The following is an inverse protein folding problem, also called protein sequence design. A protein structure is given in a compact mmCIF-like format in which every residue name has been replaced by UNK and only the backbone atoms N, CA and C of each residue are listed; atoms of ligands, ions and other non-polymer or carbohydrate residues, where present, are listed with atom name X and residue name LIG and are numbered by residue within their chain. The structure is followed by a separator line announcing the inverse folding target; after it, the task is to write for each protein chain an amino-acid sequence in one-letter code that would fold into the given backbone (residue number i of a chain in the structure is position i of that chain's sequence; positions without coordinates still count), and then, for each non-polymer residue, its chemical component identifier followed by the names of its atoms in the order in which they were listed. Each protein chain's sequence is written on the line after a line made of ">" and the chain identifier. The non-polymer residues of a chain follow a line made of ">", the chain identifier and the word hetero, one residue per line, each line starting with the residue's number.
data_IF_604556446511
#
_entry.id   IF_604556446511
#
_cell.length_a   1.000
_cell.length_b   1.000
_cell.length_c   1.000
_cell.angle_alpha   90.00
_cell.angle_beta   90.00
_cell.angle_gamma   90.00
#
_symmetry.space_group_name_H-M   'P 1'
#
loop_
_entity.id
_entity.type
_entity.pdbx_description
1 polymer ?
#
# COMPACT_ATOMS: atom_id res chain seq x y z
N UNK A 1 6.12 19.30 11.20
CA UNK A 1 5.89 19.24 9.99
C UNK A 1 4.30 18.40 10.03
N UNK A 2 3.53 19.02 9.24
CA UNK A 2 2.32 18.33 9.06
C UNK A 2 2.57 16.89 8.67
N UNK A 3 1.89 15.86 8.73
CA UNK A 3 2.04 14.39 8.25
C UNK A 3 1.41 14.58 6.71
N UNK A 4 2.16 13.86 5.69
CA UNK A 4 1.72 13.96 4.38
C UNK A 4 0.79 12.69 4.62
N UNK A 5 0.66 11.95 4.79
CA UNK A 5 -0.40 11.11 5.05
C UNK A 5 -2.02 11.55 5.82
N UNK A 6 -1.86 12.60 6.36
CA UNK A 6 -3.21 13.06 6.70
C UNK A 6 -4.14 14.05 5.95
N UNK A 7 -2.98 13.95 4.36
CA UNK A 7 -3.75 15.01 3.28
C UNK A 7 -3.83 13.47 2.06
N UNK A 8 -4.00 12.50 2.43
CA UNK A 8 -4.17 11.47 1.29
C UNK A 8 -5.48 10.87 1.88
N UNK A 9 -6.79 11.19 0.46
CA UNK A 9 -7.96 10.79 1.13
C UNK A 9 -8.17 9.37 1.46
N UNK A 10 -7.59 8.10 0.81
CA UNK A 10 -8.01 7.02 1.14
C UNK A 10 -6.55 6.11 0.89
N UNK A 11 -6.36 5.91 0.19
CA UNK A 11 -4.42 4.98 0.10
C UNK A 11 -3.24 5.86 -0.77
N UNK A 12 -2.41 4.77 -0.58
CA UNK A 12 -1.19 4.81 -1.44
C UNK A 12 -0.86 3.62 -2.04
N UNK A 13 -0.92 3.69 -3.92
CA UNK A 13 -0.55 2.32 -4.39
C UNK A 13 1.09 2.35 -4.27
N UNK A 14 1.69 1.04 -4.03
CA UNK A 14 3.09 1.25 -4.16
C UNK A 14 2.91 -0.10 -5.98
N UNK A 15 3.93 0.39 -6.73
CA UNK A 15 3.67 -0.19 -8.27
C UNK A 15 5.32 -0.48 -8.42
N UNK A 16 5.83 -1.30 -8.27
CA UNK A 16 7.12 -2.42 -8.57
C UNK A 16 7.34 -3.54 -9.11
N UNK A 17 8.70 -4.37 -9.30
CA UNK A 17 9.38 -5.61 -9.82
C UNK A 17 9.72 -6.12 -8.72
N UNK A 18 9.41 -6.82 -8.50
CA UNK A 18 10.42 -8.25 -7.28
C UNK A 18 10.82 -9.26 -8.39
N UNK A 19 12.07 -9.70 -7.84
CA UNK A 19 12.88 -10.71 -7.83
C UNK A 19 12.27 -11.65 -7.27
N UNK A 20 11.60 -12.91 -7.73
CA UNK A 20 10.83 -14.00 -6.94
C UNK A 20 10.69 -15.25 -8.07
N UNK A 21 10.29 -16.02 -7.43
CA UNK A 21 10.40 -17.40 -7.89
C UNK A 21 9.00 -17.44 -8.63
N UNK A 22 8.19 -17.17 -8.35
CA UNK A 22 6.73 -17.29 -8.81
C UNK A 22 5.56 -15.87 -8.25
N UNK A 23 4.27 -16.03 -8.34
CA UNK A 23 3.10 -15.14 -7.64
C UNK A 23 3.17 -15.80 -6.42
N UNK A 24 3.01 -16.65 -5.43
CA UNK A 24 2.59 -16.78 -4.35
C UNK A 24 4.09 -15.79 -3.45
N UNK A 25 5.05 -16.42 -3.94
CA UNK A 25 6.30 -15.52 -3.49
C UNK A 25 6.62 -13.94 -3.45
N UNK A 26 6.04 -13.49 -4.71
CA UNK A 26 5.54 -11.99 -4.87
C UNK A 26 4.58 -11.67 -3.86
N UNK A 27 3.66 -12.36 -3.34
CA UNK A 27 2.33 -12.09 -2.67
C UNK A 27 2.98 -11.86 -1.37
N UNK A 28 3.65 -12.81 -0.75
CA UNK A 28 4.42 -12.64 0.40
C UNK A 28 5.25 -11.28 0.65
N UNK A 29 6.07 -11.11 -0.33
CA UNK A 29 6.94 -10.52 -0.63
C UNK A 29 6.34 -8.98 -0.75
N UNK A 30 5.26 -8.75 -1.35
CA UNK A 30 4.53 -7.86 -1.58
C UNK A 30 4.07 -7.61 -0.16
N UNK A 31 3.42 -8.18 0.29
CA UNK A 31 2.78 -7.74 1.88
C UNK A 31 4.65 -7.91 2.47
N UNK A 32 5.22 -8.04 3.33
CA UNK A 32 5.74 -7.88 4.49
C UNK A 32 7.20 -6.20 3.45
N UNK A 33 7.40 -6.44 2.25
CA UNK A 33 7.27 -4.65 1.50
C UNK A 33 6.34 -3.68 2.33
N UNK A 34 5.07 -3.90 2.09
CA UNK A 34 4.23 -2.77 2.77
C UNK A 34 4.34 -3.28 3.77
N UNK A 35 4.39 -3.50 4.87
CA UNK A 35 4.51 -3.79 6.32
C UNK A 35 5.57 -3.12 6.77
N UNK A 36 6.65 -3.42 5.55
CA UNK A 36 8.10 -2.57 6.19
C UNK A 36 8.25 -1.05 6.00
N UNK A 37 7.41 -0.66 4.81
CA UNK A 37 6.64 0.84 4.74
C UNK A 37 6.02 1.27 5.99
N UNK A 38 5.69 0.31 6.42
CA UNK A 38 4.80 1.03 7.97
C UNK A 38 2.86 0.98 7.38
N UNK A 39 2.66 0.33 6.42
CA UNK A 39 1.11 0.06 6.06
C UNK A 39 0.88 -1.20 6.84
N UNK A 40 -0.27 -1.23 7.66
CA UNK A 40 -0.96 -2.06 8.46
C UNK A 40 -1.92 -3.10 7.37
N UNK A 41 -2.80 -2.01 6.54
CA UNK A 41 -3.85 -2.43 6.07
C UNK A 41 -3.65 -2.54 4.55
N UNK A 42 -3.68 -3.72 4.12
CA UNK A 42 -2.78 -3.89 2.37
C UNK A 42 -3.56 -4.72 1.46
N UNK A 43 -3.48 -4.51 0.66
CA UNK A 43 -4.45 -5.51 -0.42
C UNK A 43 -3.74 -5.46 -1.86
N UNK A 44 -3.71 -6.72 -2.44
CA UNK A 44 -2.47 -6.27 -3.54
C UNK A 44 -3.47 -6.84 -4.87
N UNK A 45 -3.27 -5.51 -5.68
CA UNK A 45 -4.60 -5.03 -7.05
C UNK A 45 -3.92 -5.72 -8.18
N UNK A 46 -2.84 -5.98 -8.36
CA UNK A 46 -2.20 -6.58 -9.17
C UNK A 46 -0.86 -7.34 -9.05
N UNK A 47 -1.01 -8.79 -9.51
CA UNK A 47 0.11 -9.28 -9.44
C UNK A 47 0.71 -10.19 -10.64
N UNK A 48 1.81 -9.92 -11.53
CA UNK A 48 1.85 -10.72 -12.97
C UNK A 48 3.61 -11.44 -12.71
N UNK A 49 3.30 -12.77 -12.51
CA UNK A 49 5.28 -13.01 -12.36
C UNK A 49 5.38 -13.24 -14.18
N UNK A 50 6.32 -12.73 -14.44
CA UNK A 50 7.33 -13.18 -15.70
C UNK A 50 8.66 -12.66 -15.61
N UNK A 51 9.26 -13.61 -16.16
CA UNK A 51 10.76 -14.04 -16.20
C UNK A 51 11.65 -13.97 -15.17
N UNK A 52 12.21 -12.88 -14.48
CA UNK A 52 13.11 -13.58 -12.91
C UNK A 52 12.19 -13.14 -12.07
N UNK A 53 11.09 -12.36 -11.97
CA UNK A 53 10.23 -11.87 -10.60
C UNK A 53 8.90 -11.80 -11.42
N UNK A 54 8.27 -10.75 -10.51
CA UNK A 54 6.70 -10.64 -10.39
C UNK A 54 6.52 -9.10 -10.52
N UNK A 55 5.66 -8.45 -11.26
CA UNK A 55 5.24 -7.14 -11.63
C UNK A 55 4.32 -6.96 -10.53
N UNK A 56 4.04 -6.05 -9.28
CA UNK A 56 3.00 -6.11 -8.60
C UNK A 56 2.57 -4.76 -8.42
N UNK A 57 1.39 -4.27 -7.96
CA UNK A 57 0.93 -3.63 -7.47
C UNK A 57 0.30 -3.25 -6.19
N UNK A 58 0.57 -2.53 -5.21
CA UNK A 58 -0.23 -3.57 -3.62
C UNK A 58 -0.49 -1.55 -2.84
N UNK A 59 -1.56 -2.22 -2.72
CA UNK A 59 -2.12 -0.89 -2.13
C UNK A 59 -2.74 -1.15 -0.57
N UNK A 60 -2.00 0.00 0.26
CA UNK A 60 -1.96 0.26 1.58
C UNK A 60 -2.96 1.47 2.28
N UNK A 61 -3.83 1.14 2.64
CA UNK A 61 -5.04 2.24 3.10
C UNK A 61 -4.38 2.98 3.97
N UNK A 62 -5.12 4.07 4.12
CA UNK A 62 -5.07 5.29 5.21
C UNK A 62 -5.73 5.42 5.79
N UNK A 63 -7.03 6.06 4.85
CA UNK A 63 -8.52 6.11 5.53
C UNK A 63 -9.22 4.80 4.94
N UNK A 64 -10.38 4.25 5.64
CA UNK A 64 -11.76 3.40 4.91
C UNK A 64 -13.01 3.76 5.32
N UNK A 65 -13.54 3.63 4.20
CA UNK A 65 -15.03 3.49 4.58
C UNK A 65 -15.76 3.93 5.66
N UNK A 66 -15.83 4.85 6.52
CA UNK A 66 -16.27 5.19 7.96
C UNK A 66 -15.36 5.09 8.93
N UNK A 67 -14.02 5.85 8.67
CA UNK A 67 -12.98 6.29 9.45
C UNK A 67 -13.59 7.22 9.83
N UNK A 68 -12.35 8.07 10.32
CA UNK A 68 -12.24 9.79 10.98
C UNK A 68 -10.92 10.00 10.01
N UNK A 69 -11.30 10.27 9.21
CA UNK A 69 -10.76 11.34 8.29
C UNK A 69 -9.81 12.56 8.58
N UNK A 70 -8.59 12.36 9.12
CA UNK A 70 -7.91 13.82 9.32
C UNK A 70 -7.86 14.85 8.57
N UNK A 71 -8.10 14.61 6.94
CA UNK A 71 -8.42 15.99 6.62
C UNK A 71 -9.56 16.57 6.48
N UNK A 72 -10.72 15.80 7.08
CA UNK A 72 -12.41 15.98 6.65
C UNK A 72 -12.46 17.12 8.12
N UNK A 73 -11.87 16.80 9.16
CA UNK A 73 -12.41 17.46 10.67
C UNK A 73 -10.63 17.85 11.20
N UNK A 74 -10.06 18.41 10.65
CA UNK A 74 -9.10 19.57 10.26
C UNK A 74 -9.14 20.88 10.81
N UNK A 75 -10.04 21.10 12.09
CA UNK A 75 -10.19 22.36 12.76
C UNK A 75 -9.81 22.65 13.24
N UNK A 76 -8.72 23.36 12.35
CA UNK A 76 -7.64 24.91 12.59
C UNK A 76 -8.45 25.87 12.88
N UNK A 77 -9.36 26.04 13.77
CA UNK A 77 -9.01 27.69 14.32
C UNK A 77 -8.31 28.39 13.83
#
# INVERSE_FOLDING_TARGET
>A
MPDILEKVMDAVDVETYLVCKDEEEAERLSVELMEKLGFQDISIVFIQHQGPGARVRVRGYIYKPGDKYSWLFDQRK
#
